data_IF_449776530308
#
_entry.id   IF_449776530308
#
_cell.length_a   1.000
_cell.length_b   1.000
_cell.length_c   1.000
_cell.angle_alpha   90.00
_cell.angle_beta   90.00
_cell.angle_gamma   90.00
#
_symmetry.space_group_name_H-M   'P 1'
#
loop_
_entity.id
_entity.type
_entity.pdbx_description
1 polymer ?
#
# COMPACT_ATOMS: atom_id res chain seq x y z
N UNK A 1 13.71 10.10 -8.92
CA UNK A 1 12.28 10.27 -9.72
C UNK A 1 10.81 10.06 -9.13
N UNK A 2 9.88 11.46 -9.30
CA UNK A 2 8.83 11.48 -7.76
C UNK A 2 7.78 10.95 -8.67
N UNK A 3 7.29 9.42 -7.52
CA UNK A 3 6.08 8.80 -8.13
C UNK A 3 4.74 9.37 -6.74
N UNK A 4 3.78 9.67 -7.14
CA UNK A 4 3.14 10.07 -6.19
C UNK A 4 1.77 9.08 -6.38
N UNK A 5 1.41 8.33 -5.19
CA UNK A 5 -0.34 7.60 -5.28
C UNK A 5 -1.54 8.96 -4.81
N UNK A 6 -2.80 8.73 -5.41
CA UNK A 6 -3.79 9.33 -5.02
C UNK A 6 -5.13 8.24 -5.09
N UNK A 7 -6.06 7.75 -3.95
CA UNK A 7 -7.06 7.31 -4.33
C UNK A 7 -8.20 7.75 -4.72
N UNK A 8 -8.50 7.40 -5.69
CA UNK A 8 -10.08 7.76 -6.37
C UNK A 8 -11.28 7.23 -6.23
N UNK A 9 -11.92 7.05 -5.74
CA UNK A 9 -12.93 5.76 -5.68
C UNK A 9 -12.70 4.55 -5.74
N UNK A 10 -11.42 4.13 -4.43
CA UNK A 10 -11.77 2.84 -4.16
C UNK A 10 -10.64 2.60 -5.04
N UNK A 11 -9.68 3.35 -6.08
CA UNK A 11 -8.58 3.06 -7.15
C UNK A 11 -7.27 3.73 -6.46
N UNK A 12 -6.25 2.97 -7.22
CA UNK A 12 -5.30 4.04 -6.59
C UNK A 12 -4.86 4.33 -8.28
N UNK A 13 -4.51 5.68 -8.21
CA UNK A 13 -4.19 6.22 -9.19
C UNK A 13 -2.69 7.07 -9.29
N UNK A 14 -1.96 6.10 -9.79
CA UNK A 14 -0.40 6.80 -9.75
C UNK A 14 0.06 7.55 -10.67
N UNK A 15 0.94 8.46 -10.15
CA UNK A 15 1.50 10.06 -10.91
C UNK A 15 2.94 9.70 -11.17
N UNK A 16 3.55 10.35 -11.70
CA UNK A 16 4.80 9.97 -12.25
C UNK A 16 5.35 11.25 -12.72
N UNK A 17 5.77 12.75 -12.22
CA UNK A 17 6.25 13.93 -12.28
C UNK A 17 5.28 14.78 -12.55
N UNK A 18 4.19 14.37 -11.59
CA UNK A 18 2.57 15.17 -11.46
C UNK A 18 2.20 14.46 -13.13
N UNK A 19 2.49 14.02 -14.01
CA UNK A 19 1.37 13.37 -15.18
C UNK A 19 0.44 11.97 -14.55
N UNK A 20 -0.64 11.73 -14.43
CA UNK A 20 -1.52 10.48 -14.54
C UNK A 20 -0.72 9.59 -15.29
N UNK A 21 -0.16 8.20 -14.91
CA UNK A 21 0.29 7.53 -15.62
C UNK A 21 -0.36 6.04 -15.43
N UNK A 22 -0.91 5.56 -14.56
CA UNK A 22 -2.16 4.44 -14.38
C UNK A 22 -2.95 4.58 -13.40
N UNK A 23 -3.75 4.06 -13.43
CA UNK A 23 -5.43 3.34 -12.93
C UNK A 23 -4.83 2.03 -12.16
N UNK A 24 -4.88 1.19 -10.66
CA UNK A 24 -4.99 0.19 -10.58
C UNK A 24 -5.69 0.07 -8.84
N UNK A 25 -5.86 -1.12 -8.53
CA UNK A 25 -6.34 -2.02 -7.40
C UNK A 25 -7.82 -1.84 -7.37
N UNK A 26 -8.84 -2.05 -6.52
CA UNK A 26 -10.24 -1.91 -6.44
C UNK A 26 -10.36 -2.05 -4.48
N UNK A 27 -11.53 -1.28 -4.31
CA UNK A 27 -11.73 -1.42 -3.08
C UNK A 27 -10.79 -0.57 -2.04
N UNK A 28 -9.80 0.19 -2.43
CA UNK A 28 -8.81 0.82 -1.72
C UNK A 28 -9.05 1.89 -0.81
N UNK A 29 -8.64 1.94 0.52
CA UNK A 29 -9.36 2.36 1.54
C UNK A 29 -7.92 3.81 2.21
N UNK A 30 -6.39 3.30 1.65
CA UNK A 30 -5.17 3.62 2.38
C UNK A 30 -4.11 3.24 1.28
N UNK A 31 -3.10 4.17 0.73
CA UNK A 31 -1.90 3.85 0.14
C UNK A 31 -0.80 4.17 0.55
N UNK A 32 -0.06 3.99 0.14
CA UNK A 32 1.60 4.89 0.07
C UNK A 32 2.61 4.02 -0.68
N UNK A 33 3.73 4.90 -1.25
CA UNK A 33 4.72 4.63 -2.33
C UNK A 33 6.27 4.95 -1.45
N UNK A 34 6.93 4.12 -1.47
CA UNK A 34 8.45 4.59 -1.45
C UNK A 34 8.78 4.71 -3.02
N UNK A 35 8.45 4.85 -3.78
CA UNK A 35 9.34 4.88 -5.87
C UNK A 35 8.93 3.98 -6.30
N UNK A 36 9.19 2.47 -5.43
CA UNK A 36 9.39 1.50 -6.53
C UNK A 36 8.39 0.41 -6.36
N UNK A 37 7.31 0.09 -4.44
CA UNK A 37 6.43 -0.16 -4.73
C UNK A 37 5.25 0.78 -3.82
N UNK A 38 3.98 0.23 -3.83
CA UNK A 38 2.66 0.79 -3.70
C UNK A 38 2.25 -0.45 -3.16
N UNK A 39 1.87 0.07 -1.63
CA UNK A 39 1.33 -0.96 -0.80
C UNK A 39 -0.06 -0.06 -0.40
N UNK A 40 -1.08 -1.17 -0.78
CA UNK A 40 -2.67 -0.25 -0.67
C UNK A 40 -3.03 -1.37 0.85
N UNK A 41 -4.37 -0.61 1.27
CA UNK A 41 -5.03 -1.22 2.32
C UNK A 41 -6.44 -1.03 1.46
N UNK A 42 -7.09 -2.37 1.64
CA UNK A 42 -8.43 -2.97 1.06
C UNK A 42 -9.23 -2.18 2.06
N UNK A 43 -11.03 -2.50 1.50
CA UNK A 43 -12.27 -2.16 2.96
C UNK A 43 -11.98 -3.58 3.75
N UNK A 44 -11.60 -4.62 3.14
CA UNK A 44 -11.55 -6.33 4.06
C UNK A 44 -10.17 -5.74 4.70
N UNK A 45 -9.44 -4.88 4.77
CA UNK A 45 -8.69 -4.49 6.03
C UNK A 45 -7.17 -6.02 5.51
N UNK A 46 -6.99 -5.69 3.75
CA UNK A 46 -5.82 -6.68 3.36
C UNK A 46 -5.26 -6.03 3.06
N UNK A 47 -3.69 -5.73 3.04
CA UNK A 47 -2.32 -5.49 2.35
C UNK A 47 -2.80 -5.85 1.00
N UNK A 48 -2.22 -5.22 -0.18
CA UNK A 48 -1.95 -5.66 -1.03
C UNK A 48 -0.60 -4.61 -1.93
N UNK A 49 0.35 -5.31 -2.22
CA UNK A 49 1.44 -4.65 -2.75
C UNK A 49 1.58 -4.85 -4.32
N UNK A 50 1.67 -3.31 -5.02
CA UNK A 50 2.03 -3.11 -6.51
C UNK A 50 3.45 -2.84 -6.78
N UNK A 51 3.91 -3.59 -8.15
CA UNK A 51 4.72 -3.00 -8.58
C UNK A 51 4.32 -3.10 -10.06
N UNK A 52 4.70 -1.78 -10.56
CA UNK A 52 4.79 -1.70 -11.91
C UNK A 52 2.68 -1.52 -12.16
N UNK A 53 1.35 -1.42 -10.74
CA UNK A 53 0.62 -1.27 -11.33
C UNK A 53 0.01 -2.93 -11.35
N UNK A 54 1.19 -3.61 -11.43
CA UNK A 54 0.88 -5.33 -11.11
C UNK A 54 0.42 -5.55 -9.75
N UNK A 55 -0.31 -6.01 -9.22
CA UNK A 55 -0.59 -7.18 -7.78
C UNK A 55 0.57 -8.00 -7.29
N UNK A 56 1.48 -8.13 -6.94
CA UNK A 56 2.46 -9.10 -6.37
C UNK A 56 2.20 -9.43 -4.82
N UNK A 57 1.59 -8.75 -3.84
CA UNK A 57 1.27 -10.09 -3.01
C UNK A 57 -0.18 -9.47 -2.31
N UNK A 58 -0.58 -10.15 -1.86
CA UNK A 58 -1.43 -9.95 -0.58
C UNK A 58 -1.57 -10.39 0.54
N UNK A 59 -1.59 -9.85 2.32
CA UNK A 59 -1.33 -10.28 3.00
C UNK A 59 -1.88 -9.39 3.96
N UNK A 60 -1.56 -9.77 5.45
CA UNK A 60 -2.48 -9.42 6.65
C UNK A 60 -3.85 -9.06 7.14
N UNK A 61 -4.05 -8.57 7.99
CA UNK A 61 -5.43 -8.56 7.99
C UNK A 61 -6.01 -7.12 8.80
N UNK A 62 -7.18 -6.58 8.92
CA UNK A 62 -7.70 -5.51 9.74
C UNK A 62 -6.91 -4.44 9.84
N UNK A 63 -6.06 -4.63 8.40
CA UNK A 63 -5.15 -3.04 8.36
C UNK A 63 -6.31 -1.74 8.17
N UNK A 64 -5.69 -0.88 8.45
CA UNK A 64 -6.48 0.50 8.27
C UNK A 64 -6.02 1.57 7.37
N UNK A 65 -4.55 1.85 7.80
CA UNK A 65 -3.31 2.60 7.26
C UNK A 65 -2.32 1.87 6.69
N UNK A 66 -1.71 2.33 6.16
CA UNK A 66 0.15 1.52 5.34
C UNK A 66 0.72 2.64 5.35
N UNK A 67 2.22 2.48 5.15
CA UNK A 67 3.27 3.27 5.10
C UNK A 67 4.55 2.45 4.65
N UNK A 68 5.30 2.74 3.64
CA UNK A 68 6.24 2.19 2.96
C UNK A 68 7.53 2.90 2.46
N UNK A 69 8.51 2.36 3.12
CA UNK A 69 9.69 3.37 3.26
C UNK A 69 11.20 2.27 2.90
N UNK A 70 11.86 2.04 1.67
CA UNK A 70 12.98 1.28 1.47
C UNK A 70 12.72 -0.50 1.83
N UNK A 71 11.09 -0.45 1.30
CA UNK A 71 10.47 -2.26 0.90
C UNK A 71 9.94 -2.59 2.48
N UNK A 72 10.38 -1.87 3.55
CA UNK A 72 9.30 -1.91 4.53
C UNK A 72 7.90 -1.71 4.52
N UNK A 73 6.88 -2.05 5.11
CA UNK A 73 5.70 -2.23 5.08
C UNK A 73 5.29 -1.81 6.33
N UNK A 74 5.24 -0.63 6.41
CA UNK A 74 4.59 -0.36 8.36
C UNK A 74 2.60 -0.70 8.13
N UNK A 75 1.82 -1.11 8.45
CA UNK A 75 0.74 -1.51 8.59
C UNK A 75 0.11 -1.14 9.86
N UNK A 76 -0.87 0.17 10.12
CA UNK A 76 -1.38 0.39 11.34
C UNK A 76 -2.88 -0.89 11.30
N UNK A 77 -3.48 -1.19 11.84
CA UNK A 77 -3.84 -2.36 12.47
C UNK A 77 -5.21 -1.40 13.06
N UNK A 78 -6.46 -2.19 12.89
CA UNK A 78 -7.92 -1.40 13.66
C UNK A 78 -7.73 -1.33 14.87
N UNK A 79 -6.91 -2.16 15.71
CA UNK A 79 -6.58 -2.48 17.04
C UNK A 79 -5.90 -1.52 17.27
N UNK A 80 -5.20 -0.36 16.80
CA UNK A 80 -4.18 0.47 16.91
C UNK A 80 -2.30 -0.01 17.07
N UNK A 81 -2.97 -0.90 16.63
CA UNK A 81 -1.22 -1.75 16.36
C UNK A 81 -0.32 -1.49 15.29
N UNK A 82 1.08 -1.53 15.47
CA UNK A 82 1.53 -1.50 14.00
C UNK A 82 2.16 -2.91 13.71
N UNK A 83 2.27 -3.14 12.49
CA UNK A 83 2.84 -4.45 12.22
C UNK A 83 3.72 -4.05 11.06
N UNK A 84 5.46 -4.38 11.03
CA UNK A 84 6.18 -3.76 10.09
C UNK A 84 6.41 -5.56 8.97
N UNK A 85 6.32 -5.26 8.09
CA UNK A 85 5.94 -6.43 7.34
C UNK A 85 7.01 -5.90 6.27
N UNK A 86 8.19 -7.05 5.96
CA UNK A 86 9.27 -7.47 4.91
C UNK A 86 9.02 -8.73 3.88
N UNK A 87 8.92 -8.28 2.69
CA UNK A 87 8.74 -9.05 1.40
C UNK A 87 7.31 -9.60 1.92
N UNK A 88 6.15 -9.31 2.65
CA UNK A 88 5.27 -9.77 3.03
C UNK A 88 4.80 -10.54 4.28
N UNK A 89 6.32 -10.67 4.91
CA UNK A 89 6.45 -11.55 6.00
C UNK A 89 6.47 -10.66 7.02
N UNK A 90 5.78 -10.90 8.54
CA UNK A 90 5.95 -9.62 9.28
C UNK A 90 7.03 -10.14 10.15
N UNK A 91 7.62 -8.88 10.42
CA UNK A 91 9.05 -8.84 10.75
C UNK A 91 8.47 -8.37 12.63
N UNK A 92 7.74 -7.59 12.93
CA UNK A 92 7.79 -7.09 14.00
C UNK A 92 6.57 -6.36 14.30
N UNK A 93 5.74 -6.25 15.67
CA UNK A 93 5.03 -5.84 16.17
C UNK A 93 4.90 -4.57 17.18
N UNK A 94 4.48 -3.80 17.40
CA UNK A 94 4.28 -2.57 18.70
C UNK A 94 2.81 -2.35 19.09
#
# INVERSE_FOLDING_TARGET
>A
MAVVVKIVNGKIQEFENGSHKRTYGSNIVAADTDGHIVAAVTTKGKIEEYENGHCRRIYGSNAVNVQVSGGIVAVTTSKGKVEEYENGHCRRIY
#
